data_IF_203095936529
#
_entry.id   IF_203095936529
#
_cell.length_a   1.000
_cell.length_b   1.000
_cell.length_c   1.000
_cell.angle_alpha   90.00
_cell.angle_beta   90.00
_cell.angle_gamma   90.00
#
_symmetry.space_group_name_H-M   'P 1'
#
loop_
_entity.id
_entity.type
_entity.pdbx_description
1 polymer ?
#
# COMPACT_ATOMS: atom_id res chain seq x y z
N UNK A 1 -1.43 10.68 16.81
CA UNK A 1 -2.38 11.24 15.27
C UNK A 1 -3.59 11.47 15.26
N UNK A 2 -4.55 10.46 15.80
CA UNK A 2 -5.94 10.41 15.14
C UNK A 2 -7.24 10.34 16.50
N UNK A 3 -6.27 9.67 17.62
CA UNK A 3 -6.93 9.44 19.20
C UNK A 3 -8.17 8.01 19.03
N UNK A 4 -7.21 6.87 17.91
CA UNK A 4 -8.00 6.06 18.19
C UNK A 4 -7.64 5.28 19.23
N UNK A 5 -8.32 4.27 19.69
CA UNK A 5 -8.39 3.35 21.13
C UNK A 5 -8.42 1.96 20.56
N UNK A 6 -7.24 0.93 21.85
CA UNK A 6 -7.51 -0.24 21.63
C UNK A 6 -8.93 -1.26 21.24
N UNK A 7 -9.78 -0.19 22.21
CA UNK A 7 -11.30 -1.08 21.80
C UNK A 7 -12.13 -0.99 20.79
N UNK A 8 -10.97 0.43 19.83
CA UNK A 8 -12.28 0.94 18.31
C UNK A 8 -12.16 -0.30 17.44
N UNK A 9 -10.82 -1.28 17.52
CA UNK A 9 -10.69 -2.21 16.75
C UNK A 9 -10.22 -3.74 16.98
N UNK A 10 -10.59 -4.56 16.13
CA UNK A 10 -9.78 -6.03 16.39
C UNK A 10 -8.82 -5.91 15.26
N UNK A 11 -7.57 -6.34 15.73
CA UNK A 11 -6.37 -6.92 14.68
C UNK A 11 -6.44 -7.75 13.83
N UNK A 12 -6.17 -7.62 12.50
CA UNK A 12 -6.62 -8.79 11.40
C UNK A 12 -5.35 -9.54 11.64
N UNK A 13 -4.40 -9.00 11.63
CA UNK A 13 -2.98 -9.09 11.34
C UNK A 13 -2.05 -8.93 10.93
N UNK A 14 -0.52 -8.73 10.46
CA UNK A 14 -0.02 -8.08 10.04
C UNK A 14 0.23 -8.65 8.44
N UNK A 15 0.72 -7.64 7.67
CA UNK A 15 1.03 -7.95 6.35
C UNK A 15 2.31 -8.05 6.26
N UNK A 16 3.20 -8.36 5.42
CA UNK A 16 4.44 -9.06 5.26
C UNK A 16 5.23 -7.88 5.36
N UNK A 17 6.83 -7.85 6.16
CA UNK A 17 7.26 -6.45 6.02
C UNK A 17 7.88 -5.94 4.86
N UNK A 18 8.19 -5.20 4.92
CA UNK A 18 9.16 -4.69 3.77
C UNK A 18 9.91 -3.45 3.89
N UNK A 19 11.29 -2.86 3.30
CA UNK A 19 12.17 -2.18 3.26
C UNK A 19 11.62 -0.95 2.28
N UNK A 20 11.58 0.05 3.17
CA UNK A 20 11.29 1.04 1.71
C UNK A 20 12.62 1.58 1.17
N UNK A 21 12.71 3.01 0.34
CA UNK A 21 13.72 3.02 -0.34
C UNK A 21 15.40 3.64 0.31
N UNK A 22 14.85 3.65 1.44
CA UNK A 22 16.40 4.20 2.38
C UNK A 22 16.73 3.55 3.32
N UNK A 23 16.22 1.69 3.32
CA UNK A 23 16.30 0.63 4.17
C UNK A 23 15.93 0.79 5.29
N UNK A 24 14.39 1.52 5.96
CA UNK A 24 13.49 1.50 6.76
C UNK A 24 12.81 0.51 6.58
N UNK A 25 12.79 -0.87 7.28
CA UNK A 25 11.83 -1.62 7.85
C UNK A 25 10.42 -1.12 8.32
N UNK A 26 9.72 -1.23 7.22
CA UNK A 26 8.18 -1.12 7.95
C UNK A 26 7.10 -2.30 8.30
N UNK A 27 6.02 -2.29 9.47
CA UNK A 27 5.89 -3.90 9.51
C UNK A 27 4.20 -3.22 9.60
N UNK A 28 3.49 -3.21 8.72
CA UNK A 28 2.01 -2.52 8.41
C UNK A 28 1.21 -3.78 8.90
N UNK A 29 0.15 -3.21 9.63
CA UNK A 29 -0.82 -3.74 10.16
C UNK A 29 -2.15 -3.80 9.71
N UNK A 30 -3.02 -4.44 9.49
CA UNK A 30 -4.52 -4.48 9.16
C UNK A 30 -5.33 -4.78 10.82
N UNK A 31 -6.56 -3.68 10.49
CA UNK A 31 -7.36 -3.74 11.49
C UNK A 31 -8.68 -3.20 10.73
N UNK A 32 -9.74 -3.94 11.37
CA UNK A 32 -10.66 -4.04 11.53
C UNK A 32 -11.68 -2.82 12.31
N UNK A 33 -12.24 -1.87 12.25
CA UNK A 33 -13.15 -0.75 13.05
C UNK A 33 -13.76 -1.52 13.81
N UNK A 34 -14.43 -1.93 14.81
CA UNK A 34 -15.43 -2.28 15.20
C UNK A 34 -16.99 -1.54 15.32
N UNK A 35 -16.48 -0.11 15.15
CA UNK A 35 -17.71 1.07 14.97
C UNK A 35 -17.33 1.72 13.90
N UNK A 36 -18.36 2.92 13.32
CA UNK A 36 -17.70 4.01 12.76
C UNK A 36 -17.07 4.91 13.74
N UNK A 37 -16.02 5.39 13.28
CA UNK A 37 -14.71 5.90 14.16
C UNK A 37 -14.98 7.35 13.43
N UNK A 38 -14.90 8.23 14.28
CA UNK A 38 -14.75 9.62 14.16
C UNK A 38 -13.38 9.99 14.52
N UNK A 39 -12.30 10.41 14.07
CA UNK A 39 -10.84 11.23 14.27
C UNK A 39 -11.07 12.00 15.12
N UNK A 40 -10.31 12.21 15.66
CA UNK A 40 -10.09 12.86 17.10
C UNK A 40 -8.46 13.61 17.12
N UNK A 41 -8.33 14.65 15.92
CA UNK A 41 -6.94 14.83 15.08
C UNK A 41 -6.07 15.10 16.54
N UNK A 42 -4.38 15.18 16.42
CA UNK A 42 -3.65 16.08 17.13
C UNK A 42 -3.32 16.94 16.07
N UNK A 43 -3.29 18.36 16.32
CA UNK A 43 -3.24 19.38 15.01
C UNK A 43 -2.07 20.00 14.91
N UNK A 44 -1.20 19.29 15.48
CA UNK A 44 0.11 19.01 16.14
C UNK A 44 1.47 18.27 15.12
N UNK A 45 -0.06 17.60 14.63
CA UNK A 45 0.97 16.53 13.61
C UNK A 45 -0.26 15.94 12.69
N UNK A 46 -1.28 15.96 12.76
CA UNK A 46 -2.37 15.47 11.66
C UNK A 46 -3.23 16.64 11.28
N UNK A 47 -2.80 17.52 9.98
CA UNK A 47 -3.84 18.19 9.47
C UNK A 47 -4.79 17.62 9.27
N UNK A 48 -5.46 16.77 8.36
CA UNK A 48 -6.56 16.31 7.71
C UNK A 48 -7.08 14.58 7.88
N UNK A 49 -8.07 14.54 8.02
CA UNK A 49 -8.14 13.03 8.04
C UNK A 49 -9.19 12.71 6.25
N UNK A 50 -9.24 11.37 6.11
CA UNK A 50 -10.51 11.25 4.85
C UNK A 50 -10.72 9.59 5.23
N UNK A 51 -11.51 9.37 4.48
CA UNK A 51 -11.92 7.61 4.35
C UNK A 51 -12.33 7.72 2.74
N UNK A 52 -11.53 6.82 2.06
CA UNK A 52 -11.50 5.54 1.05
C UNK A 52 -12.09 4.67 0.64
N UNK A 53 -13.10 4.58 -0.22
CA UNK A 53 -13.58 2.85 0.05
C UNK A 53 -12.05 2.28 -1.06
N UNK A 54 -11.98 0.97 -0.66
CA UNK A 54 -10.80 0.18 -0.64
C UNK A 54 -10.50 -0.15 -2.08
N UNK A 55 -11.53 -0.43 -2.79
CA UNK A 55 -11.56 -0.76 -4.09
C UNK A 55 -11.33 0.55 -5.21
N UNK A 56 -11.40 1.27 -4.94
CA UNK A 56 -10.56 2.89 -5.79
C UNK A 56 -8.98 2.69 -5.84
N UNK A 57 -8.42 1.66 -4.69
CA UNK A 57 -6.94 1.44 -5.19
C UNK A 57 -6.75 0.70 -5.99
N UNK A 58 -7.55 -0.21 -7.02
CA UNK A 58 -7.33 -1.24 -7.60
C UNK A 58 -8.13 -0.60 -8.65
N UNK A 59 -8.32 0.09 -9.19
CA UNK A 59 -8.69 1.35 -10.35
C UNK A 59 -7.64 2.14 -11.15
N UNK A 60 -7.95 2.02 -12.47
CA UNK A 60 -6.39 2.52 -12.77
C UNK A 60 -7.05 3.87 -13.82
N UNK A 61 -8.42 4.26 -13.36
CA UNK A 61 -8.16 5.73 -14.26
C UNK A 61 -8.00 6.96 -13.07
N UNK A 62 -7.66 6.94 -11.74
CA UNK A 62 -6.72 8.19 -11.46
C UNK A 62 -5.50 7.51 -11.11
N UNK A 63 -5.24 6.35 -11.57
CA UNK A 63 -3.23 5.64 -11.00
C UNK A 63 -2.59 6.06 -12.19
N UNK A 64 -1.20 6.30 -11.49
CA UNK A 64 -0.46 6.71 -12.21
C UNK A 64 1.11 5.42 -11.31
N UNK A 65 1.65 5.01 -12.17
CA UNK A 65 3.09 4.70 -11.84
C UNK A 65 4.03 5.02 -11.90
N UNK A 66 5.47 5.03 -11.55
CA UNK A 66 6.91 5.53 -11.73
C UNK A 66 7.32 4.77 -11.58
N UNK A 67 8.14 3.85 -12.64
CA UNK A 67 9.33 3.07 -12.23
C UNK A 67 10.69 3.76 -11.87
N UNK A 68 11.27 3.43 -10.94
CA UNK A 68 12.22 3.47 -10.33
C UNK A 68 13.63 2.73 -10.63
N UNK A 69 13.97 1.58 -10.54
CA UNK A 69 14.55 0.56 -11.40
C UNK A 69 13.28 -0.72 -11.74
N UNK A 70 14.60 -2.08 -11.82
CA UNK A 70 13.79 -2.74 -12.82
C UNK A 70 12.85 -3.91 -11.07
N UNK A 71 12.68 -3.23 -10.49
CA UNK A 71 12.23 -4.16 -8.83
C UNK A 71 11.23 -2.84 -8.33
N UNK A 72 11.27 -1.92 -7.71
CA UNK A 72 10.58 -0.90 -7.70
C UNK A 72 9.44 0.08 -8.79
N UNK A 73 8.80 0.21 -8.43
CA UNK A 73 7.38 0.97 -9.35
C UNK A 73 7.17 2.04 -7.56
N UNK A 74 6.63 3.46 -8.23
CA UNK A 74 5.88 4.41 -7.05
C UNK A 74 4.77 4.51 -7.43
N UNK A 75 3.62 4.32 -7.01
CA UNK A 75 2.15 4.41 -7.10
C UNK A 75 1.92 5.56 -6.65
N UNK A 76 1.11 5.89 -7.03
CA UNK A 76 0.06 7.54 -7.27
C UNK A 76 -1.26 7.24 -7.40
N UNK A 77 -1.93 7.99 -6.76
CA UNK A 77 -3.84 8.18 -6.77
C UNK A 77 -4.10 9.68 -6.77
N UNK A 78 -4.87 10.69 -7.79
CA UNK A 78 -5.02 11.35 -7.51
C UNK A 78 -6.56 11.44 -7.44
N UNK A 79 -7.27 11.51 -6.27
CA UNK A 79 -8.64 11.28 -5.81
C UNK A 79 -9.15 12.95 -6.05
N UNK A 80 -10.43 13.28 -5.61
CA UNK A 80 -10.49 14.65 -5.56
C UNK A 80 -10.10 15.40 -4.18
N UNK A 81 -10.55 14.44 -3.06
CA UNK A 81 -10.39 14.22 -1.73
C UNK A 81 -8.62 14.12 -1.30
N UNK A 82 -8.05 13.54 -2.23
CA UNK A 82 -6.60 13.20 -1.37
C UNK A 82 -5.79 12.58 -2.45
N UNK A 83 -4.35 13.09 -2.72
CA UNK A 83 -3.42 12.33 -3.21
C UNK A 83 -2.71 11.38 -2.42
N UNK A 84 -2.89 10.18 -2.81
CA UNK A 84 -2.07 9.03 -2.10
C UNK A 84 -0.98 8.76 -3.14
N UNK A 85 0.26 8.64 -2.52
CA UNK A 85 1.41 8.30 -3.31
C UNK A 85 2.05 7.09 -2.66
N UNK A 86 3.27 6.64 -3.14
CA UNK A 86 4.48 6.10 -2.26
C UNK A 86 4.29 4.56 -1.63
N UNK A 87 4.87 4.74 -0.36
CA UNK A 87 4.46 3.52 0.02
C UNK A 87 3.03 3.48 0.68
N UNK A 88 2.18 4.41 1.28
CA UNK A 88 1.37 4.05 1.51
C UNK A 88 0.57 3.83 0.41
N UNK A 89 0.81 4.17 -1.12
CA UNK A 89 -0.36 3.54 -2.00
C UNK A 89 0.00 2.50 -2.35
N UNK A 90 0.80 1.99 -2.34
CA UNK A 90 1.51 0.23 -1.98
C UNK A 90 0.76 -0.31 -1.21
N UNK A 91 0.41 -0.23 -0.38
CA UNK A 91 0.21 -0.57 1.21
C UNK A 91 -1.30 -0.90 1.06
N UNK A 92 -1.75 0.19 0.51
CA UNK A 92 -3.34 0.23 0.23
C UNK A 92 -3.51 -0.56 -1.13
N UNK A 93 -3.10 -0.63 -2.23
CA UNK A 93 -3.08 -1.80 -3.24
C UNK A 93 -2.95 -2.74 -3.10
N UNK A 94 -1.97 -3.34 -1.92
CA UNK A 94 -1.85 -4.92 -1.43
C UNK A 94 -2.83 -5.34 -0.42
N UNK A 95 -3.20 -4.29 0.26
CA UNK A 95 -4.78 -4.70 1.44
C UNK A 95 -5.90 -5.05 0.57
N UNK A 96 -6.06 -3.74 -0.63
CA UNK A 96 -7.44 -4.18 -1.36
C UNK A 96 -7.39 -5.49 -1.96
N UNK A 97 -6.17 -5.55 -2.38
CA UNK A 97 -5.82 -6.96 -3.54
C UNK A 97 -6.50 -8.28 -2.19
N UNK A 98 -5.79 -8.20 -1.42
CA UNK A 98 -6.24 -8.95 -0.20
C UNK A 98 -7.33 -9.01 0.83
N UNK A 99 -8.15 -8.46 1.08
CA UNK A 99 -9.28 -7.61 1.37
C UNK A 99 -10.15 -8.62 0.35
N UNK A 100 -10.47 -7.88 -0.94
CA UNK A 100 -11.34 -7.79 -1.87
C UNK A 100 -10.87 -8.65 -2.62
N UNK A 101 -9.95 -9.77 -2.82
CA UNK A 101 -9.40 -11.27 -3.39
C UNK A 101 -9.70 -10.41 -5.01
N UNK A 102 -9.24 -9.19 -5.06
CA UNK A 102 -9.30 -8.75 -6.90
C UNK A 102 -7.92 -8.16 -7.27
N UNK A 103 -7.80 -8.72 -8.58
CA UNK A 103 -6.11 -7.76 -9.08
C UNK A 103 -6.39 -6.26 -9.24
N UNK A 104 -5.62 -5.31 -9.71
CA UNK A 104 -5.27 -4.58 -10.70
C UNK A 104 -5.23 -4.72 -11.74
N UNK A 105 -5.77 -3.61 -12.58
CA UNK A 105 -5.25 -3.90 -14.12
C UNK A 105 -4.39 -3.36 -14.40
N UNK A 106 -3.24 -2.94 -13.68
CA UNK A 106 -2.24 -1.87 -13.85
C UNK A 106 -0.73 -3.00 -13.20
N UNK A 107 0.64 -2.47 -13.44
CA UNK A 107 1.97 -3.69 -13.24
C UNK A 107 1.85 -2.54 -11.93
N UNK A 108 2.14 -3.40 -10.88
CA UNK A 108 2.70 -3.65 -9.17
C UNK A 108 3.88 -3.07 -8.91
N UNK A 109 5.07 -3.87 -10.45
CA UNK A 109 6.33 -3.69 -10.07
C UNK A 109 7.02 -3.90 -11.42
N UNK A 110 8.00 -3.63 -11.76
CA UNK A 110 7.91 -4.54 -13.61
C UNK A 110 8.46 -5.81 -13.51
N UNK A 111 8.58 -6.46 -12.55
CA UNK A 111 8.62 -7.91 -12.53
C UNK A 111 7.25 -8.55 -12.20
N UNK A 112 6.06 -7.55 -11.96
CA UNK A 112 4.43 -8.27 -11.34
C UNK A 112 3.83 -7.87 -12.56
N UNK A 113 4.27 -7.91 -13.93
CA UNK A 113 3.06 -6.73 -14.99
C UNK A 113 1.68 -7.36 -14.84
N UNK A 114 0.76 -7.18 -15.20
CA UNK A 114 -0.48 -7.09 -15.68
C UNK A 114 -0.72 -8.79 -16.19
N UNK A 115 0.05 -9.01 -16.70
CA UNK A 115 0.25 -10.62 -17.79
C UNK A 115 0.65 -11.67 -17.03
N UNK A 116 1.35 -10.79 -15.99
CA UNK A 116 1.66 -12.14 -14.77
C UNK A 116 0.78 -12.20 -13.49
N UNK A 117 0.33 -10.70 -13.44
CA UNK A 117 -0.55 -11.03 -12.43
C UNK A 117 -2.07 -11.90 -12.40
N UNK A 118 -2.54 -12.33 -13.91
CA UNK A 118 -3.75 -12.77 -14.60
C UNK A 118 -3.39 -14.52 -14.54
N UNK A 119 -2.18 -14.75 -13.75
CA UNK A 119 -1.97 -16.08 -13.34
C UNK A 119 -1.69 -16.88 -12.07
N UNK A 120 -1.56 -15.66 -11.09
CA UNK A 120 -1.60 -15.25 -9.90
C UNK A 120 -2.60 -15.07 -8.83
N UNK A 121 -2.61 -15.77 -7.67
CA UNK A 121 -3.76 -15.08 -6.80
C UNK A 121 -3.18 -13.90 -5.90
N UNK A 122 -4.05 -13.18 -5.40
CA UNK A 122 -3.61 -12.08 -4.50
C UNK A 122 -2.39 -12.35 -3.22
N UNK A 123 -2.72 -13.69 -3.04
CA UNK A 123 -2.11 -13.91 -1.92
C UNK A 123 -0.30 -14.22 -2.19
N UNK A 124 -0.02 -14.86 -3.42
CA UNK A 124 1.12 -15.12 -4.50
C UNK A 124 1.75 -13.99 -4.71
N UNK A 125 1.03 -12.85 -5.06
CA UNK A 125 1.53 -11.55 -5.49
C UNK A 125 2.05 -10.92 -4.23
N UNK A 126 1.26 -10.66 -3.19
CA UNK A 126 1.57 -9.99 -1.84
C UNK A 126 2.98 -10.55 -1.35
N UNK A 127 3.16 -12.38 -1.34
CA UNK A 127 4.49 -12.46 -1.05
C UNK A 127 5.10 -12.39 -2.11
N UNK A 128 5.27 -11.78 -3.04
CA UNK A 128 6.70 -11.62 -4.18
C UNK A 128 6.22 -10.39 -3.72
N UNK A 129 5.83 -9.27 -3.77
CA UNK A 129 5.89 -7.72 -3.27
C UNK A 129 6.48 -7.52 -2.03
N UNK A 130 6.73 -8.43 -0.90
CA UNK A 130 7.12 -7.92 0.21
C UNK A 130 8.60 -8.87 0.22
N UNK A 131 8.50 -9.86 -0.22
CA UNK A 131 9.88 -10.92 0.01
C UNK A 131 11.12 -10.12 -1.48
N UNK A 132 10.31 -8.96 -2.21
CA UNK A 132 11.38 -8.31 -2.99
C UNK A 132 11.46 -7.15 -2.66
N UNK A 133 10.71 -6.34 -1.85
CA UNK A 133 10.88 -5.30 -0.78
C UNK A 133 11.71 -5.79 0.34
N UNK A 134 11.96 -6.88 0.71
CA UNK A 134 12.66 -6.92 2.00
C UNK A 134 14.20 -6.97 1.18
N UNK A 135 14.76 -7.16 -0.14
CA UNK A 135 15.98 -6.96 -0.07
C UNK A 135 16.57 -5.65 -0.26
N UNK A 136 17.70 -5.72 0.20
CA UNK A 136 18.25 -4.30 0.26
C UNK A 136 18.38 -3.74 -1.79
N UNK A 137 18.01 -2.54 -1.58
CA UNK A 137 18.13 -1.59 -2.87
C UNK A 137 19.23 -1.67 -3.23
N UNK A 138 20.27 -2.30 -4.24
CA UNK A 138 21.01 -2.10 -5.40
C UNK A 138 21.62 -0.62 -5.12
N UNK A 139 22.18 0.05 -4.32
CA UNK A 139 22.77 1.31 -4.21
C UNK A 139 23.59 1.42 -5.67
N UNK A 140 23.23 2.59 -6.55
CA UNK A 140 23.88 2.74 -7.68
C UNK A 140 24.76 3.34 -7.07
N UNK A 141 25.82 3.17 -6.57
CA UNK A 141 27.31 3.60 -6.24
C UNK A 141 27.86 4.24 -7.99
N UNK A 142 28.02 5.18 -7.59
CA UNK A 142 28.64 5.96 -9.27
C UNK A 142 27.79 6.22 -10.10
N UNK A 143 26.97 7.42 -10.49
CA UNK A 143 27.61 7.86 -11.82
C UNK A 143 27.46 9.74 -11.36
#
# INVERSE_FOLDING_TARGET
EVGLRRDDFILLGSLPSFRARFGVLIHPTVALLRRPFLPRLNAQEVRDTFWMPLERFLDNTLHMSFVIDNKYAVHSFSFEEAHTYGVTALMCIVTAMGVLQKMPPFDIAPFLPVSRLATMTPAEVMSEVCEYAGQPFKSLSKL
#
